data_IF_397489921769
#
_entry.id   IF_397489921769
#
_cell.length_a   1.000
_cell.length_b   1.000
_cell.length_c   1.000
_cell.angle_alpha   90.00
_cell.angle_beta   90.00
_cell.angle_gamma   90.00
#
_symmetry.space_group_name_H-M   'P 1'
#
loop_
_entity.id
_entity.type
_entity.pdbx_description
1 polymer ?
#
# COMPACT_ATOMS: atom_id res chain seq x y z
N UNK A 1 40.75 -15.62 -20.84
CA UNK A 1 39.86 -16.58 -19.77
C UNK A 1 38.78 -15.44 -19.24
N UNK A 2 37.43 -15.30 -19.63
CA UNK A 2 36.57 -14.75 -18.53
C UNK A 2 36.23 -15.51 -17.40
N UNK A 3 36.96 -14.87 -15.88
CA UNK A 3 36.43 -15.26 -14.64
C UNK A 3 34.79 -15.05 -14.56
N UNK A 4 34.20 -16.15 -14.95
CA UNK A 4 32.66 -16.30 -14.34
C UNK A 4 32.93 -15.55 -12.88
N UNK A 5 32.34 -14.53 -12.14
CA UNK A 5 32.40 -13.96 -11.03
C UNK A 5 31.08 -14.96 -10.54
N UNK A 6 30.77 -15.69 -9.84
CA UNK A 6 29.91 -16.77 -8.81
C UNK A 6 28.93 -15.63 -8.04
N UNK A 7 28.30 -14.73 -8.98
CA UNK A 7 27.22 -14.24 -7.92
C UNK A 7 26.55 -15.15 -7.26
N UNK A 8 26.93 -14.43 -5.18
CA UNK A 8 25.92 -15.78 -4.64
C UNK A 8 24.53 -15.20 -4.93
N UNK A 9 23.42 -16.74 -5.04
CA UNK A 9 22.55 -17.32 -5.18
C UNK A 9 20.91 -16.24 -5.02
N UNK A 10 21.94 -15.68 -3.72
CA UNK A 10 20.40 -14.69 -3.31
C UNK A 10 20.41 -13.26 -3.95
N UNK A 11 21.37 -12.93 -4.71
CA UNK A 11 21.38 -12.00 -5.79
C UNK A 11 20.86 -12.02 -6.90
N UNK A 12 21.09 -13.00 -7.20
CA UNK A 12 20.18 -14.06 -8.40
C UNK A 12 18.74 -13.55 -8.46
N UNK A 13 18.34 -13.52 -7.11
CA UNK A 13 16.62 -14.00 -6.60
C UNK A 13 16.31 -12.60 -6.60
N UNK A 14 17.16 -11.56 -6.08
CA UNK A 14 16.83 -10.17 -5.69
C UNK A 14 16.26 -9.67 -7.01
N UNK A 15 17.01 -9.91 -8.65
CA UNK A 15 16.75 -9.38 -9.76
C UNK A 15 14.80 -9.63 -10.32
N UNK A 16 14.63 -10.29 -10.05
CA UNK A 16 13.45 -11.05 -10.43
C UNK A 16 12.38 -11.09 -9.37
N UNK A 17 12.67 -11.14 -7.74
CA UNK A 17 11.58 -11.78 -6.96
C UNK A 17 11.02 -9.95 -6.93
N UNK A 18 11.57 -9.18 -6.88
CA UNK A 18 10.88 -7.19 -6.49
C UNK A 18 10.31 -6.94 -7.43
N UNK A 19 11.09 -6.99 -8.57
CA UNK A 19 10.52 -6.63 -9.83
C UNK A 19 8.94 -7.27 -9.94
N UNK A 20 8.87 -8.59 -9.56
CA UNK A 20 7.30 -9.30 -9.93
C UNK A 20 6.96 -8.81 -9.06
N UNK A 21 6.71 -8.85 -7.71
CA UNK A 21 6.25 -8.40 -6.66
C UNK A 21 5.86 -7.66 -7.21
N UNK A 22 6.48 -5.83 -7.21
CA UNK A 22 6.17 -4.84 -8.12
C UNK A 22 4.68 -4.84 -9.12
N UNK A 23 5.02 -5.87 -9.99
CA UNK A 23 4.39 -6.53 -11.08
C UNK A 23 2.88 -6.71 -10.54
N UNK A 24 3.36 -7.78 -9.68
CA UNK A 24 1.87 -8.45 -9.25
C UNK A 24 1.08 -7.33 -8.94
N UNK A 25 1.85 -6.47 -7.77
CA UNK A 25 1.08 -5.12 -6.99
C UNK A 25 0.27 -4.57 -7.97
N UNK A 26 0.77 -4.07 -9.10
CA UNK A 26 0.48 -3.37 -10.19
C UNK A 26 -0.98 -4.08 -10.40
N UNK A 27 -0.95 -5.22 -11.14
CA UNK A 27 -1.94 -6.33 -11.45
C UNK A 27 -2.79 -6.36 -10.19
N UNK A 28 -2.79 -6.18 -9.15
CA UNK A 28 -3.83 -6.31 -8.03
C UNK A 28 -4.92 -4.82 -7.66
N UNK A 29 -3.76 -3.42 -8.08
CA UNK A 29 -4.58 -2.30 -7.69
C UNK A 29 -5.27 -2.11 -9.36
N UNK A 30 -4.92 -2.42 -10.78
CA UNK A 30 -5.49 -2.52 -11.62
C UNK A 30 -6.72 -3.21 -11.53
N UNK A 31 -6.87 -4.48 -11.06
CA UNK A 31 -8.16 -5.46 -11.21
C UNK A 31 -9.03 -4.92 -10.37
N UNK A 32 -8.55 -4.30 -9.05
CA UNK A 32 -9.06 -4.25 -8.03
C UNK A 32 -10.11 -2.41 -8.61
N UNK A 33 -9.21 -1.42 -9.12
CA UNK A 33 -10.20 -0.48 -9.76
C UNK A 33 -10.34 -0.38 -10.68
N UNK A 34 -10.59 -1.35 -12.03
CA UNK A 34 -10.58 -1.09 -13.21
C UNK A 34 -12.01 -0.91 -13.47
N UNK A 35 -13.16 -1.61 -12.71
CA UNK A 35 -14.67 -1.19 -12.74
C UNK A 35 -14.78 0.19 -12.21
N UNK A 36 -14.22 0.71 -11.12
CA UNK A 36 -14.73 1.83 -10.94
C UNK A 36 -13.94 3.25 -11.15
N UNK A 37 -12.60 3.07 -11.79
CA UNK A 37 -11.71 4.08 -11.65
C UNK A 37 -11.23 4.40 -12.86
N UNK A 38 -10.17 2.81 -13.72
CA UNK A 38 -9.20 2.87 -14.49
C UNK A 38 -10.79 2.64 -15.66
N UNK A 39 -11.37 1.78 -15.93
CA UNK A 39 -12.41 2.04 -17.05
C UNK A 39 -13.55 2.56 -16.52
N UNK A 40 -13.71 3.59 -15.72
CA UNK A 40 -15.15 3.68 -15.17
C UNK A 40 -16.06 4.30 -16.40
N UNK A 41 -15.64 5.26 -17.57
CA UNK A 41 -16.37 5.15 -18.58
C UNK A 41 -16.84 3.69 -19.47
N UNK A 42 -16.17 2.79 -19.10
CA UNK A 42 -16.79 1.66 -20.10
C UNK A 42 -17.39 0.82 -18.93
N UNK A 43 -17.26 0.87 -17.49
CA UNK A 43 -18.40 0.15 -16.61
C UNK A 43 -19.53 1.23 -16.23
N UNK A 44 -20.00 2.70 -16.68
CA UNK A 44 -20.57 3.43 -16.50
C UNK A 44 -20.54 4.26 -14.59
N UNK A 45 -19.49 3.70 -14.36
CA UNK A 45 -19.23 3.89 -13.13
C UNK A 45 -19.07 5.57 -12.45
N UNK A 46 -20.01 6.33 -11.86
CA UNK A 46 -20.20 7.48 -11.26
C UNK A 46 -18.96 7.89 -10.97
N UNK A 47 -18.49 9.28 -11.74
CA UNK A 47 -17.46 10.05 -11.79
C UNK A 47 -16.32 10.36 -10.29
N UNK A 48 -15.02 9.80 -10.07
CA UNK A 48 -14.60 10.11 -8.63
C UNK A 48 -14.85 11.90 -8.83
N UNK A 49 -14.33 11.94 -7.40
CA UNK A 49 -14.83 13.72 -7.22
C UNK A 49 -12.90 14.07 -7.78
N UNK A 50 -12.41 15.60 -7.80
CA UNK A 50 -10.98 15.88 -7.99
C UNK A 50 -10.37 14.87 -7.44
N UNK A 51 -10.32 15.20 -5.26
CA UNK A 51 -9.54 14.28 -4.70
C UNK A 51 -9.21 13.15 -4.48
N UNK A 52 -10.44 12.46 -4.93
CA UNK A 52 -9.65 11.17 -5.60
C UNK A 52 -9.19 10.40 -7.12
N UNK A 53 -9.74 11.50 -8.05
CA UNK A 53 -8.72 11.42 -9.16
C UNK A 53 -7.04 12.03 -8.60
N UNK A 54 -6.68 13.05 -7.93
CA UNK A 54 -5.20 13.12 -7.48
C UNK A 54 -4.81 12.10 -6.75
N UNK A 55 -5.76 11.30 -5.86
CA UNK A 55 -5.18 10.35 -5.18
C UNK A 55 -5.25 9.07 -5.74
N UNK A 56 -6.25 8.54 -6.68
CA UNK A 56 -6.15 7.35 -7.43
C UNK A 56 -4.80 7.75 -8.44
N UNK A 57 -4.22 8.89 -8.93
CA UNK A 57 -3.23 9.33 -9.56
C UNK A 57 -1.88 9.33 -8.99
N UNK A 58 -1.82 9.49 -7.83
CA UNK A 58 -0.61 9.76 -7.04
C UNK A 58 -0.10 8.45 -6.86
N UNK A 59 -1.60 7.17 -6.47
CA UNK A 59 -1.15 5.79 -6.07
C UNK A 59 -0.81 5.15 -7.21
N UNK A 60 -1.30 5.46 -8.34
CA UNK A 60 -1.16 4.43 -9.48
C UNK A 60 0.55 4.73 -9.83
N UNK A 61 1.05 6.30 -9.77
CA UNK A 61 2.37 6.59 -10.01
C UNK A 61 3.20 6.32 -8.94
N UNK A 62 3.16 5.97 -7.88
CA UNK A 62 3.51 4.85 -7.11
C UNK A 62 3.94 3.64 -7.00
N UNK A 63 2.78 3.29 -7.73
CA UNK A 63 2.84 1.28 -8.22
C UNK A 63 3.34 1.46 -9.55
N UNK A 64 3.91 2.18 -10.36
CA UNK A 64 4.45 2.49 -11.59
C UNK A 64 5.99 2.77 -11.23
N UNK A 65 6.25 3.32 -10.03
CA UNK A 65 7.57 4.15 -9.49
C UNK A 65 8.25 2.88 -8.99
N UNK A 66 7.62 1.73 -8.32
CA UNK A 66 8.39 0.80 -7.70
C UNK A 66 8.77 -0.12 -8.36
N UNK A 67 8.09 -0.08 -9.65
CA UNK A 67 8.45 -1.08 -11.36
C UNK A 67 9.87 -0.14 -11.37
N UNK A 68 9.66 0.73 -11.82
CA UNK A 68 10.89 1.54 -12.47
C UNK A 68 12.23 1.59 -11.76
N UNK A 69 11.97 1.62 -10.38
CA UNK A 69 12.50 1.42 -9.01
C UNK A 69 13.72 0.59 -8.85
N UNK A 70 12.40 -1.03 -9.09
CA UNK A 70 13.22 -2.49 -8.76
C UNK A 70 13.91 -2.43 -9.98
N UNK A 71 13.45 -2.10 -11.05
CA UNK A 71 13.86 -2.56 -12.71
C UNK A 71 15.26 -1.72 -13.00
N UNK A 72 15.45 -0.39 -12.37
CA UNK A 72 16.91 -0.08 -12.29
C UNK A 72 17.97 -0.79 -11.35
N UNK A 73 17.44 -0.89 -10.17
CA UNK A 73 18.60 -1.60 -9.63
C UNK A 73 18.84 -3.07 -10.32
N UNK A 74 17.86 -3.47 -10.93
CA UNK A 74 18.07 -4.84 -11.68
C UNK A 74 19.09 -4.68 -12.58
N UNK A 75 18.75 -3.62 -13.72
CA UNK A 75 19.80 -2.82 -14.26
C UNK A 75 21.12 -2.25 -13.61
N UNK A 76 21.34 -2.72 -12.88
CA UNK A 76 22.56 -1.71 -12.18
C UNK A 76 22.60 -0.07 -12.42
N UNK A 77 21.81 0.34 -12.36
CA UNK A 77 21.32 1.59 -12.54
C UNK A 77 21.12 2.16 -10.59
N UNK A 78 21.85 2.53 -10.22
CA UNK A 78 21.60 2.42 -8.92
C UNK A 78 21.65 4.10 -8.57
N UNK A 79 22.51 5.00 -9.27
CA UNK A 79 22.63 6.21 -9.33
C UNK A 79 21.17 6.56 -9.71
N UNK A 80 20.70 6.37 -11.00
CA UNK A 80 19.55 6.46 -11.39
C UNK A 80 17.92 6.29 -10.31
N UNK A 81 18.12 5.13 -9.73
CA UNK A 81 17.50 4.68 -8.66
C UNK A 81 17.60 5.57 -7.41
N UNK A 82 18.97 5.82 -7.00
CA UNK A 82 18.92 7.16 -5.97
C UNK A 82 18.27 8.58 -5.83
N UNK A 83 18.80 8.68 -7.25
CA UNK A 83 18.04 10.03 -7.48
C UNK A 83 16.72 10.20 -7.91
N UNK A 84 16.17 9.13 -8.53
CA UNK A 84 14.60 9.21 -8.78
C UNK A 84 14.00 8.64 -7.32
N UNK A 85 14.65 8.15 -6.50
CA UNK A 85 14.20 7.72 -5.14
C UNK A 85 13.99 8.82 -4.22
N UNK A 86 14.44 10.36 -4.19
CA UNK A 86 13.93 11.18 -4.21
C UNK A 86 12.72 11.82 -4.09
N UNK A 87 12.65 11.80 -5.68
CA UNK A 87 11.30 12.00 -5.94
C UNK A 87 10.12 11.18 -5.39
N UNK A 88 10.73 9.57 -5.25
CA UNK A 88 9.88 8.85 -4.64
C UNK A 88 8.97 9.34 -3.47
N UNK A 89 10.19 9.70 -2.57
CA UNK A 89 9.59 10.11 -1.13
C UNK A 89 8.95 11.37 -1.15
N UNK A 90 9.44 12.08 -2.11
CA UNK A 90 8.50 13.40 -2.08
C UNK A 90 6.99 13.27 -2.76
N UNK A 91 6.68 11.80 -3.43
CA UNK A 91 5.70 11.22 -3.71
C UNK A 91 4.97 10.77 -2.56
N UNK A 92 5.56 9.71 -1.71
CA UNK A 92 4.96 9.29 -0.48
C UNK A 92 4.10 9.83 0.44
N UNK A 93 4.98 11.49 0.49
CA UNK A 93 4.67 12.06 1.25
C UNK A 93 3.37 13.08 1.00
N UNK A 94 3.20 13.14 -0.37
CA UNK A 94 2.09 13.68 -0.92
C UNK A 94 1.24 12.26 -0.67
N UNK A 95 1.18 11.42 -0.93
CA UNK A 95 0.24 10.07 -0.97
C UNK A 95 -0.35 10.39 0.28
N UNK A 96 0.73 10.56 1.38
CA UNK A 96 0.03 10.52 3.08
C UNK A 96 -1.15 11.74 3.04
N UNK A 97 -0.49 12.66 2.64
CA UNK A 97 -1.77 14.02 2.61
C UNK A 97 -3.09 13.94 1.34
N UNK A 98 -2.91 13.23 0.64
CA UNK A 98 -4.24 13.01 -0.45
C UNK A 98 -4.87 11.51 0.46
N UNK A 99 -4.38 10.81 0.52
CA UNK A 99 -4.60 10.01 1.13
C UNK A 99 -6.02 10.06 2.46
N UNK A 100 -5.19 11.02 3.14
CA UNK A 100 -6.13 11.23 4.45
C UNK A 100 -7.07 12.54 3.84
N UNK A 101 -6.78 13.27 2.86
CA UNK A 101 -8.03 14.10 2.50
C UNK A 101 -9.02 13.36 1.74
N UNK A 102 -8.57 12.07 0.65
CA UNK A 102 -9.78 10.60 0.28
C UNK A 102 -10.52 10.51 1.66
N UNK A 103 -9.47 10.01 2.52
CA UNK A 103 -10.24 9.05 3.80
C UNK A 103 -11.68 10.33 4.59
N UNK A 104 -11.01 11.41 4.85
CA UNK A 104 -12.20 12.78 4.94
C UNK A 104 -13.27 13.08 4.71
N UNK A 105 -12.82 12.99 2.74
CA UNK A 105 -13.70 13.14 2.37
C UNK A 105 -15.12 12.03 1.72
N UNK A 106 -14.55 10.92 1.99
CA UNK A 106 -15.34 9.48 2.02
C UNK A 106 -16.09 9.70 3.39
N UNK A 107 -15.35 10.26 4.41
CA UNK A 107 -16.63 10.00 6.05
C UNK A 107 -16.97 11.35 5.73
N UNK A 108 -17.16 12.74 5.00
CA UNK A 108 -18.02 13.50 4.84
C UNK A 108 -19.09 13.42 4.12
N UNK A 109 -19.12 12.42 2.91
CA UNK A 109 -19.79 11.57 1.89
C UNK A 109 -21.03 10.92 2.67
N UNK A 110 -20.50 10.20 3.90
CA UNK A 110 -20.77 8.95 4.77
C UNK A 110 -20.56 7.61 3.41
N UNK A 111 -19.57 7.84 2.78
CA UNK A 111 -19.61 6.67 1.60
C UNK A 111 -18.46 5.37 2.23
N UNK A 112 -19.09 4.87 2.28
CA UNK A 112 -18.65 3.49 3.35
C UNK A 112 -19.55 2.21 2.95
N UNK A 113 -20.26 1.85 2.07
CA UNK A 113 -21.19 0.85 1.58
C UNK A 113 -22.07 0.56 2.51
N UNK A 114 -21.69 -0.79 3.11
CA UNK A 114 -22.62 -1.45 4.29
C UNK A 114 -22.10 -1.23 5.38
N UNK A 115 -21.09 -0.64 5.78
CA UNK A 115 -20.09 -0.46 6.99
C UNK A 115 -21.16 0.96 7.46
N UNK A 116 -20.36 1.46 8.91
CA UNK A 116 -20.60 2.25 9.50
C UNK A 116 -19.69 3.35 9.09
N UNK A 117 -19.91 4.61 8.63
CA UNK A 117 -18.99 5.68 7.95
C UNK A 117 -17.48 5.52 9.20
N UNK A 118 -18.00 5.85 10.16
CA UNK A 118 -17.20 6.29 11.09
C UNK A 118 -16.32 4.96 11.38
N UNK A 119 -17.07 4.11 11.65
CA UNK A 119 -15.76 2.82 11.91
C UNK A 119 -15.23 2.78 10.30
N UNK A 120 -15.50 2.96 9.34
CA UNK A 120 -14.88 2.56 7.87
C UNK A 120 -13.74 3.19 8.00
N UNK A 121 -13.83 4.76 8.67
CA UNK A 121 -12.91 5.66 8.57
C UNK A 121 -11.15 5.23 9.13
N UNK A 122 -11.33 4.39 10.46
CA UNK A 122 -10.37 3.79 10.76
C UNK A 122 -9.54 3.12 9.46
N UNK A 123 -9.82 2.20 8.69
CA UNK A 123 -9.34 1.26 7.77
C UNK A 123 -8.40 2.62 6.93
N UNK A 124 -9.09 3.27 6.13
CA UNK A 124 -7.49 4.17 5.39
C UNK A 124 -6.58 5.03 6.17
N UNK A 125 -7.25 5.37 7.36
CA UNK A 125 -6.13 6.04 8.48
C UNK A 125 -5.05 5.40 8.75
N UNK A 126 -5.51 4.27 9.19
CA UNK A 126 -4.31 3.43 9.84
C UNK A 126 -3.28 2.89 8.57
N UNK A 127 -4.44 2.59 7.16
CA UNK A 127 -3.40 2.37 6.24
C UNK A 127 -2.10 3.30 5.62
N UNK A 128 -2.49 4.97 5.59
CA UNK A 128 -1.62 5.88 5.67
C UNK A 128 -0.62 6.14 6.79
N UNK A 129 -1.20 5.84 7.91
CA UNK A 129 -0.41 5.77 8.91
C UNK A 129 1.02 4.78 8.77
N UNK A 130 0.21 3.45 8.53
CA UNK A 130 1.32 2.21 8.29
C UNK A 130 2.38 2.38 7.36
N UNK A 131 1.46 2.98 6.08
CA UNK A 131 2.48 3.40 5.24
C UNK A 131 3.52 4.24 5.40
N UNK A 132 2.95 5.65 6.20
CA UNK A 132 3.72 6.41 5.89
C UNK A 132 4.99 6.17 7.15
N UNK A 133 4.73 5.45 8.53
CA UNK A 133 5.70 4.98 9.04
C UNK A 133 6.52 3.90 8.91
N UNK A 134 6.23 3.28 7.80
CA UNK A 134 7.01 1.96 7.15
C UNK A 134 7.72 2.66 6.36
N UNK A 135 7.64 3.73 5.30
CA UNK A 135 8.42 4.53 4.29
C UNK A 135 9.39 5.56 5.24
N UNK A 136 9.41 6.52 6.19
CA UNK A 136 10.11 6.66 7.25
C UNK A 136 11.16 5.65 7.25
N UNK A 137 11.34 4.45 7.58
CA UNK A 137 12.02 3.79 8.07
C UNK A 137 12.64 3.02 7.30
N UNK A 138 12.11 3.06 5.95
CA UNK A 138 12.54 2.85 4.69
C UNK A 138 13.49 3.99 4.30
N UNK A 139 13.62 4.66 4.44
CA UNK A 139 13.99 6.25 3.78
C UNK A 139 14.94 6.13 5.09
N UNK A 140 15.28 5.95 6.02
CA UNK A 140 16.50 5.73 7.39
C UNK A 140 17.17 4.57 6.47
N UNK A 141 16.95 3.47 6.38
CA UNK A 141 17.74 2.60 5.99
C UNK A 141 17.83 2.74 4.02
N UNK A 142 17.96 3.54 3.87
CA UNK A 142 18.36 3.45 2.23
C UNK A 142 20.03 3.08 1.77
N UNK A 143 21.00 3.33 3.03
CA UNK A 143 21.90 2.53 2.96
C UNK A 143 22.13 1.25 3.21
N UNK A 144 21.03 0.40 3.64
CA UNK A 144 21.21 -0.76 3.85
C UNK A 144 20.01 -1.53 3.02
N UNK A 145 20.31 -2.04 2.20
CA UNK A 145 19.60 -2.28 0.88
C UNK A 145 18.52 -3.51 1.29
N UNK A 146 18.95 -4.47 2.28
CA UNK A 146 18.51 -5.65 2.86
C UNK A 146 17.41 -5.14 3.40
N UNK A 147 17.17 -4.05 4.62
CA UNK A 147 16.29 -3.74 5.21
C UNK A 147 15.32 -2.63 4.51
N UNK A 148 16.10 -1.47 3.77
CA UNK A 148 15.17 -1.08 2.76
C UNK A 148 13.94 -1.51 1.93
N UNK A 149 15.05 -2.64 1.04
CA UNK A 149 13.84 -3.11 -0.56
C UNK A 149 12.50 -3.91 0.59
N UNK A 150 12.96 -4.70 2.13
CA UNK A 150 11.61 -5.13 2.24
C UNK A 150 10.79 -4.22 3.27
N UNK A 151 10.97 -3.23 3.80
CA UNK A 151 10.26 -2.02 4.10
C UNK A 151 9.69 -0.91 3.07
N UNK A 152 10.12 -0.86 1.71
CA UNK A 152 9.24 -0.83 0.83
C UNK A 152 8.22 -1.54 0.33
N UNK A 153 8.71 -2.87 -0.11
CA UNK A 153 7.53 -3.74 -0.36
C UNK A 153 6.51 -3.95 0.87
N UNK A 154 6.89 -3.98 2.29
CA UNK A 154 5.62 -4.29 3.06
C UNK A 154 4.75 -3.14 3.39
N UNK A 155 5.69 -1.35 3.42
CA UNK A 155 4.40 -0.20 3.01
C UNK A 155 3.84 -0.33 2.10
N UNK A 156 4.47 -0.79 0.67
CA UNK A 156 3.44 -0.94 -0.11
C UNK A 156 2.01 -2.38 0.18
N UNK A 157 2.21 -3.00 0.70
CA UNK A 157 1.37 -4.21 1.34
C UNK A 157 0.38 -3.63 2.15
N UNK A 158 0.83 -2.63 2.96
CA UNK A 158 -0.38 -1.82 3.43
C UNK A 158 -1.49 -1.37 2.75
N UNK A 159 -1.28 -0.94 1.62
CA UNK A 159 -1.96 -0.40 0.59
C UNK A 159 -2.85 -1.27 0.14
N UNK A 160 -2.27 -2.65 0.18
CA UNK A 160 -3.20 -3.45 -0.83
C UNK A 160 -4.75 -4.05 -0.60
N UNK A 161 -5.19 -3.84 0.65
CA UNK A 161 -6.16 -4.16 1.15
C UNK A 161 -7.01 -3.57 0.37
N UNK A 162 -7.44 -1.73 0.28
CA UNK A 162 -8.28 -1.64 -1.13
C UNK A 162 -8.31 -2.10 -1.88
N UNK A 163 -7.51 -2.45 -2.67
CA UNK A 163 -7.50 -2.71 -4.08
C UNK A 163 -8.13 -4.02 -3.98
N UNK A 164 -7.48 -4.95 -3.36
CA UNK A 164 -8.48 -6.76 -2.83
C UNK A 164 -9.49 -6.36 -2.78
N UNK A 165 -9.93 -5.91 -1.87
CA UNK A 165 -11.37 -5.30 -1.77
C UNK A 165 -12.44 -5.18 -2.57
N UNK A 166 -11.70 -4.76 -3.65
CA UNK A 166 -12.24 -4.56 -4.64
C UNK A 166 -12.86 -5.44 -6.09
N UNK A 167 -11.79 -6.61 -5.40
CA UNK A 167 -11.73 -7.85 -6.67
C UNK A 167 -12.99 -8.23 -7.01
N UNK A 168 -13.43 -8.81 -8.72
CA UNK A 168 -14.73 -9.16 -8.81
C UNK A 168 -14.52 -10.35 -8.78
N UNK A 169 -14.12 -10.75 -7.72
CA UNK A 169 -14.55 -12.45 -6.84
C UNK A 169 -15.78 -12.37 -5.79
N UNK A 170 -16.71 -13.39 -6.20
CA UNK A 170 -17.67 -13.39 -5.24
C UNK A 170 -17.35 -13.53 -3.65
N UNK A 171 -16.11 -14.43 -3.32
CA UNK A 171 -16.05 -15.04 -2.31
C UNK A 171 -14.75 -13.32 -2.08
N UNK A 172 -14.89 -12.40 -1.87
CA UNK A 172 -14.01 -11.15 -1.76
C UNK A 172 -15.14 -10.53 -1.23
N UNK A 173 -16.43 -9.88 -2.54
CA UNK A 173 -17.64 -9.24 -2.01
C UNK A 173 -18.90 -9.70 -0.58
N UNK A 174 -18.42 -11.19 -0.60
CA UNK A 174 -19.81 -11.48 -0.14
C UNK A 174 -19.21 -11.75 1.45
N UNK A 175 -17.86 -11.67 1.86
CA UNK A 175 -17.15 -12.51 3.13
C UNK A 175 -16.75 -11.33 3.77
N UNK A 176 -16.60 -11.15 5.05
CA UNK A 176 -15.94 -10.02 5.66
C UNK A 176 -14.84 -9.59 5.56
N UNK A 177 -14.40 -8.39 6.31
CA UNK A 177 -12.71 -7.76 5.95
C UNK A 177 -11.82 -8.68 6.02
N UNK A 178 -11.62 -9.75 7.09
CA UNK A 178 -10.74 -10.65 7.25
C UNK A 178 -10.38 -11.28 6.17
N UNK A 179 -11.01 -11.41 5.47
CA UNK A 179 -11.01 -12.28 4.29
C UNK A 179 -10.09 -11.45 3.05
N UNK A 180 -10.68 -10.32 3.31
CA UNK A 180 -9.97 -9.24 2.26
C UNK A 180 -7.97 -9.23 2.84
N UNK A 181 -8.01 -9.20 3.88
CA UNK A 181 -6.54 -9.04 4.87
C UNK A 181 -6.07 -10.59 4.92
N UNK A 182 -6.35 -11.30 4.68
CA UNK A 182 -5.87 -12.59 4.24
C UNK A 182 -5.04 -12.59 3.08
N UNK A 183 -6.19 -12.66 2.17
CA UNK A 183 -5.48 -12.63 0.44
C UNK A 183 -4.69 -11.44 0.28
N UNK A 184 -4.93 -10.41 1.01
CA UNK A 184 -3.44 -9.09 1.36
C UNK A 184 -1.74 -10.03 1.93
N UNK A 185 -2.66 -10.85 2.54
CA UNK A 185 -1.19 -11.36 3.65
C UNK A 185 0.15 -12.35 3.01
N UNK A 186 -1.32 -12.75 1.79
CA UNK A 186 -0.45 -13.39 0.23
C UNK A 186 0.98 -13.07 -0.07
N UNK A 187 0.96 -11.34 -0.15
CA UNK A 187 2.04 -10.88 -0.16
C UNK A 187 2.91 -10.92 0.45
N UNK A 188 2.87 -10.59 2.34
CA UNK A 188 3.91 -11.22 3.28
C UNK A 188 4.58 -12.55 3.19
N UNK A 189 3.79 -13.44 2.81
CA UNK A 189 3.88 -14.81 2.70
C UNK A 189 4.87 -15.06 1.64
N UNK A 190 4.66 -14.72 0.51
CA UNK A 190 5.70 -14.50 -0.71
C UNK A 190 6.93 -14.19 -0.34
N UNK A 191 6.62 -12.84 0.76
CA UNK A 191 8.07 -12.59 1.06
C UNK A 191 9.06 -13.19 1.88
N UNK A 192 7.97 -13.32 2.73
CA UNK A 192 8.69 -14.65 3.84
C UNK A 192 9.32 -15.62 3.29
N UNK A 193 8.30 -16.23 1.96
CA UNK A 193 9.24 -17.58 1.29
C UNK A 193 10.42 -16.95 0.94
N UNK A 194 10.44 -15.80 -0.13
CA UNK A 194 11.43 -15.14 0.14
C UNK A 194 12.69 -14.90 0.14
N UNK A 195 12.61 -14.47 1.88
CA UNK A 195 13.62 -14.86 2.73
C UNK A 195 14.29 -15.74 3.27
N UNK A 196 13.46 -16.51 3.36
CA UNK A 196 13.97 -18.52 3.52
C UNK A 196 14.51 -18.90 2.53
N UNK A 197 14.34 -18.78 0.86
CA UNK A 197 14.98 -19.14 0.20
C UNK A 197 15.85 -18.54 -0.03
N UNK A 198 16.34 -17.10 -0.11
CA UNK A 198 17.47 -16.72 -0.55
C UNK A 198 18.74 -16.55 0.35
N UNK A 199 18.16 -16.57 2.07
CA UNK A 199 19.02 -16.43 3.11
C UNK A 199 19.34 -17.75 4.15
N UNK A 200 18.30 -18.44 3.70
CA UNK A 200 17.90 -19.70 4.86
C UNK A 200 17.49 -19.38 6.08
N UNK A 201 16.77 -18.04 6.27
CA UNK A 201 15.94 -17.64 7.18
C UNK A 201 15.12 -16.65 7.06
N UNK A 202 14.27 -16.13 7.71
CA UNK A 202 13.64 -14.74 7.74
C UNK A 202 14.08 -13.81 8.17
N UNK A 203 14.06 -12.77 7.29
CA UNK A 203 14.32 -11.18 7.99
C UNK A 203 14.22 -10.32 8.89
N UNK A 204 14.95 -10.16 9.88
CA UNK A 204 14.50 -9.72 11.08
C UNK A 204 13.36 -8.16 10.86
N UNK A 205 13.74 -7.43 9.56
CA UNK A 205 13.01 -6.32 9.19
C UNK A 205 11.26 -6.75 8.95
N UNK A 206 11.77 -7.86 7.76
CA UNK A 206 10.44 -9.32 7.87
C UNK A 206 9.49 -9.17 8.99
N UNK A 207 10.24 -10.00 9.63
CA UNK A 207 9.61 -10.56 11.30
C UNK A 207 8.52 -8.75 11.98
N UNK A 208 9.45 -7.89 12.10
CA UNK A 208 9.04 -7.01 12.83
C UNK A 208 7.62 -5.80 12.39
N UNK A 209 8.36 -5.33 10.90
CA UNK A 209 7.08 -5.05 10.12
C UNK A 209 6.08 -5.70 9.45
N UNK A 210 6.08 -6.88 8.96
CA UNK A 210 4.85 -7.83 8.63
C UNK A 210 4.34 -8.05 10.11
N UNK A 211 4.62 -8.20 11.22
CA UNK A 211 4.03 -8.19 13.01
C UNK A 211 3.58 -6.62 13.34
N UNK A 212 3.89 -5.87 12.64
CA UNK A 212 3.36 -4.39 12.57
C UNK A 212 2.09 -4.77 11.84
N UNK A 213 2.24 -5.16 10.47
CA UNK A 213 1.12 -4.71 9.56
C UNK A 213 -0.41 -5.55 9.90
N UNK A 214 0.17 -6.95 10.62
CA UNK A 214 -0.57 -7.52 11.28
C UNK A 214 -1.71 -7.08 11.93
N UNK A 215 -0.74 -6.66 13.36
CA UNK A 215 -1.37 -5.97 14.69
C UNK A 215 -2.21 -4.93 14.09
N UNK A 216 -1.54 -3.77 13.51
CA UNK A 216 -2.23 -2.72 13.09
C UNK A 216 -3.76 -2.87 12.34
N UNK A 217 -3.74 -4.02 11.15
CA UNK A 217 -4.96 -4.32 11.03
C UNK A 217 -5.85 -5.02 11.52
N UNK A 218 -5.55 -6.03 12.60
CA UNK A 218 -6.34 -6.80 13.65
C UNK A 218 -6.43 -5.84 14.74
N UNK A 219 -6.17 -5.20 14.89
CA UNK A 219 -6.75 -4.01 16.37
C UNK A 219 -7.21 -3.16 15.79
N UNK A 220 -7.32 -2.15 14.45
CA UNK A 220 -8.36 -1.23 14.06
C UNK A 220 -9.43 -1.38 13.76
N UNK A 221 -10.31 -2.80 13.28
CA UNK A 221 -11.92 -2.66 13.76
C UNK A 221 -12.37 -2.23 15.18
N UNK A 222 -11.79 -3.11 15.93
CA UNK A 222 -12.03 -3.13 17.41
C UNK A 222 -12.04 -1.94 17.97
N UNK A 223 -10.97 -0.79 17.57
CA UNK A 223 -10.51 0.62 17.93
C UNK A 223 -11.80 1.38 17.05
N UNK A 224 -12.07 1.18 16.00
CA UNK A 224 -13.10 2.40 15.14
C UNK A 224 -14.35 1.59 15.92
N UNK A 225 -14.38 0.18 16.68
CA UNK A 225 -16.08 0.93 17.07
C UNK A 225 -15.96 0.90 18.55
N UNK A 226 -15.12 1.71 18.85
CA UNK A 226 -14.91 2.72 20.30
C UNK A 226 -15.79 3.86 20.52
N UNK A 227 -16.35 4.11 21.47
CA UNK A 227 -16.92 5.45 21.77
C UNK A 227 -16.27 6.70 20.89
N UNK A 228 -15.00 6.63 22.04
CA UNK A 228 -13.73 7.63 21.67
C UNK A 228 -12.94 7.73 20.13
N UNK A 229 -13.12 6.70 19.43
CA UNK A 229 -13.06 6.86 17.97
C UNK A 229 -13.77 7.02 16.96
N UNK A 230 -15.34 7.08 17.56
CA UNK A 230 -16.27 7.76 17.14
C UNK A 230 -16.87 9.57 16.98
N UNK A 231 -16.43 9.49 18.20
CA UNK A 231 -15.83 10.99 18.87
C UNK A 231 -15.32 11.53 17.82
N UNK A 232 -14.12 11.44 18.30
CA UNK A 232 -13.19 11.98 16.86
C UNK A 232 -13.57 12.07 15.77
N UNK A 233 -13.95 10.57 15.08
CA UNK A 233 -14.44 10.63 13.53
C UNK A 233 -15.81 11.63 13.38
N UNK A 234 -16.64 12.02 14.40
CA UNK A 234 -17.62 12.83 14.31
C UNK A 234 -16.98 14.20 14.15
N UNK A 235 -16.01 14.82 15.15
CA UNK A 235 -15.30 16.11 15.07
C UNK A 235 -14.55 16.11 13.51
N UNK A 236 -14.17 14.98 13.55
CA UNK A 236 -13.43 15.17 11.98
C UNK A 236 -14.60 15.40 10.78
N UNK A 237 -15.62 14.72 11.02
CA UNK A 237 -16.71 14.76 9.82
C UNK A 237 -17.12 16.23 9.79
N UNK A 238 -17.36 17.23 10.94
CA UNK A 238 -18.09 18.07 11.17
C UNK A 238 -17.40 19.48 10.69
N UNK A 239 -16.01 18.79 10.98
CA UNK A 239 -14.96 19.87 10.57
C UNK A 239 -14.51 19.68 8.57
N UNK A 240 -14.85 18.71 8.46
CA UNK A 240 -14.69 18.75 6.87
C UNK A 240 -15.99 19.02 6.34
N UNK A 241 -17.19 19.17 6.98
CA UNK A 241 -18.18 19.52 6.17
C UNK A 241 -18.20 21.23 6.89
N UNK A 242 -17.96 21.82 7.41
CA UNK A 242 -17.61 23.24 7.80
C UNK A 242 -16.78 23.92 6.86
N UNK A 243 -15.85 23.13 6.12
CA UNK A 243 -14.82 23.71 5.15
C UNK A 243 -15.42 23.81 3.73
N UNK A 244 -16.29 22.81 3.70
CA UNK A 244 -16.93 23.30 2.44
C UNK A 244 -18.42 23.53 2.24
N UNK A 245 -18.90 24.23 3.15
CA UNK A 245 -20.23 24.81 3.16
C UNK A 245 -19.93 26.48 3.05
N UNK A 246 -18.69 27.16 3.20
CA UNK A 246 -17.67 28.72 3.22
C UNK A 246 -17.49 28.27 1.67
#
# INVERSE_FOLDING_TARGET
>A
MATATFEPEGRRLDRYFFPAMAILMLGTIFLGFARTYYLAGVFKAPLASWILHLHGAAFSLWALLLIVQTSLVTAGRVDLHRRLGLVGFGLACSMIILGTLAATDALRRASAGFMDPKTFFVIPLTDILLFGTLIFFAFRARFNPPAHKRLMLIATIALMVAPVARWPFAFIRQTPLWVTELCTYAFLVLLLVYDVWSTGRVHRVTLWAGALLIVVQRVRLPIGETPIWHAFATWAQNLARSIHSG
#
